data_IF_286376659901
#
_entry.id   IF_286376659901
#
_cell.length_a   1.000
_cell.length_b   1.000
_cell.length_c   1.000
_cell.angle_alpha   90.00
_cell.angle_beta   90.00
_cell.angle_gamma   90.00
#
_symmetry.space_group_name_H-M   'P 1'
#
loop_
_entity.id
_entity.type
_entity.pdbx_description
1 polymer ?
#
# COMPACT_ATOMS: atom_id res chain seq x y z
N UNK A 1 -1.51 9.86 -49.87
CA UNK A 1 -1.16 11.49 -49.51
C UNK A 1 -1.11 11.25 -47.62
N UNK A 2 0.22 11.32 -46.99
CA UNK A 2 0.17 10.75 -45.97
C UNK A 2 1.02 12.27 -45.40
N UNK A 3 0.14 13.29 -44.90
CA UNK A 3 0.71 14.38 -44.05
C UNK A 3 1.07 14.14 -42.85
N UNK A 4 2.58 13.91 -42.53
CA UNK A 4 3.75 13.56 -41.32
C UNK A 4 3.42 15.21 -40.70
N UNK A 5 2.33 14.72 -39.61
CA UNK A 5 2.18 15.96 -38.66
C UNK A 5 3.47 15.70 -37.67
N UNK A 6 4.66 16.55 -38.26
CA UNK A 6 5.81 16.40 -37.42
C UNK A 6 5.51 17.83 -36.03
N UNK A 7 5.26 16.84 -35.02
CA UNK A 7 4.49 18.08 -33.86
C UNK A 7 6.44 18.77 -33.42
N UNK A 8 6.87 19.62 -34.12
CA UNK A 8 8.05 20.37 -33.54
C UNK A 8 7.71 20.45 -32.03
N UNK A 9 8.06 19.92 -31.76
CA UNK A 9 8.25 20.16 -30.05
C UNK A 9 8.86 21.46 -29.77
N UNK A 10 7.96 22.96 -29.40
CA UNK A 10 8.29 23.93 -29.29
C UNK A 10 9.30 24.20 -28.22
N UNK A 11 10.67 24.85 -28.71
CA UNK A 11 12.06 25.36 -27.41
C UNK A 11 11.44 25.70 -26.76
N UNK A 12 10.30 26.71 -26.36
CA UNK A 12 9.68 27.69 -25.54
C UNK A 12 9.10 26.71 -24.45
N UNK A 13 8.05 25.90 -25.42
CA UNK A 13 7.32 24.79 -23.81
C UNK A 13 8.61 23.77 -23.29
N UNK A 14 9.18 23.35 -23.93
CA UNK A 14 10.75 22.48 -23.32
C UNK A 14 11.63 23.36 -21.94
N UNK A 15 12.00 24.63 -23.13
CA UNK A 15 12.88 25.58 -21.80
C UNK A 15 11.73 26.49 -20.21
N UNK A 16 10.15 26.31 -20.59
CA UNK A 16 9.31 26.28 -19.35
C UNK A 16 9.39 25.67 -18.80
N UNK A 17 9.27 24.14 -18.98
CA UNK A 17 9.25 23.28 -18.29
C UNK A 17 10.71 22.69 -17.42
N UNK A 18 11.86 22.94 -18.13
CA UNK A 18 13.11 22.82 -17.47
C UNK A 18 13.20 24.00 -16.03
N UNK A 19 12.64 25.10 -16.67
CA UNK A 19 12.48 26.41 -15.84
C UNK A 19 11.94 25.85 -14.55
N UNK A 20 10.13 24.82 -14.49
CA UNK A 20 9.82 25.13 -13.63
C UNK A 20 9.92 23.54 -12.78
N UNK A 21 11.07 23.25 -13.22
CA UNK A 21 11.77 22.11 -12.75
C UNK A 21 13.16 22.41 -11.68
N UNK A 22 14.07 23.43 -12.09
CA UNK A 22 14.98 24.00 -11.14
C UNK A 22 14.50 25.52 -10.37
N UNK A 23 13.14 25.54 -9.93
CA UNK A 23 12.74 26.20 -8.62
C UNK A 23 13.78 25.40 -7.45
N UNK A 24 14.96 26.58 -7.49
CA UNK A 24 15.78 26.34 -6.10
C UNK A 24 14.87 26.47 -4.73
N UNK A 25 15.61 26.40 -3.67
CA UNK A 25 14.50 26.27 -2.09
C UNK A 25 14.42 27.59 -1.93
N UNK A 26 15.18 28.47 -2.75
CA UNK A 26 15.32 29.64 -2.53
C UNK A 26 14.30 30.59 -2.99
N UNK A 27 13.97 29.85 -4.11
CA UNK A 27 13.13 31.25 -5.04
C UNK A 27 11.13 30.53 -4.24
N UNK A 28 11.31 29.14 -4.00
CA UNK A 28 10.35 28.84 -2.90
C UNK A 28 9.99 29.62 -1.83
N UNK A 29 10.82 29.97 -1.32
CA UNK A 29 10.81 30.50 0.07
C UNK A 29 10.45 32.10 -0.69
N UNK A 30 10.80 32.53 -1.52
CA UNK A 30 10.64 33.56 -1.51
C UNK A 30 8.98 34.19 -2.32
N UNK A 31 8.94 33.13 -2.98
CA UNK A 31 7.11 33.21 -3.57
C UNK A 31 6.12 33.20 -2.21
N UNK A 32 6.77 32.47 -0.97
CA UNK A 32 6.29 32.23 0.14
C UNK A 32 5.89 33.92 1.41
N UNK A 33 6.95 34.33 0.40
CA UNK A 33 6.83 35.85 2.01
C UNK A 33 5.62 36.57 0.36
N UNK A 34 5.48 36.73 -0.52
CA UNK A 34 4.55 37.49 -1.41
C UNK A 34 3.21 36.66 -1.06
N UNK A 35 2.87 36.29 -0.36
CA UNK A 35 1.31 35.30 -0.18
C UNK A 35 1.32 35.04 1.37
N UNK A 36 1.02 35.68 2.55
CA UNK A 36 1.06 35.86 3.83
C UNK A 36 0.49 34.53 4.23
N UNK A 37 -1.02 34.00 3.37
CA UNK A 37 -1.69 32.89 3.86
C UNK A 37 -1.10 31.62 3.40
N UNK A 38 -0.28 31.89 2.45
CA UNK A 38 0.60 30.43 2.29
C UNK A 38 1.60 30.59 3.23
N UNK A 39 2.64 31.10 3.42
CA UNK A 39 3.13 31.04 4.42
C UNK A 39 2.94 30.41 5.75
N UNK A 40 2.00 30.75 6.45
CA UNK A 40 1.35 30.20 7.35
C UNK A 40 0.74 28.84 7.17
N UNK A 41 0.74 28.41 6.07
CA UNK A 41 0.07 26.83 5.73
C UNK A 41 1.21 26.34 5.66
N UNK A 42 2.37 26.50 5.41
CA UNK A 42 3.86 26.01 4.80
C UNK A 42 4.40 25.97 6.10
N UNK A 43 4.41 26.96 7.23
CA UNK A 43 4.66 26.72 8.01
C UNK A 43 4.15 25.73 9.11
N UNK A 44 2.76 25.90 9.30
CA UNK A 44 2.10 24.57 10.06
C UNK A 44 2.31 23.55 9.77
N UNK A 45 2.67 23.29 8.79
CA UNK A 45 2.61 21.73 7.54
C UNK A 45 4.50 21.39 7.97
N UNK A 46 5.41 22.58 7.95
CA UNK A 46 6.77 22.10 8.26
C UNK A 46 6.36 21.85 9.91
N UNK A 47 5.67 22.40 10.93
CA UNK A 47 5.61 22.26 12.41
C UNK A 47 5.04 20.34 12.84
N UNK A 48 3.82 20.44 11.73
CA UNK A 48 3.12 19.37 11.60
C UNK A 48 4.38 17.85 11.73
N UNK A 49 4.99 18.22 10.35
CA UNK A 49 6.55 17.15 10.05
C UNK A 49 7.10 17.35 11.41
N UNK A 50 7.91 18.08 11.76
CA UNK A 50 8.73 18.25 13.04
C UNK A 50 8.16 17.59 13.99
N UNK A 51 6.84 17.67 14.73
CA UNK A 51 6.36 17.34 15.69
C UNK A 51 6.03 15.65 15.23
N UNK A 52 5.76 15.49 13.92
CA UNK A 52 5.27 14.01 13.75
C UNK A 52 6.81 13.08 14.05
N UNK A 53 7.85 13.78 13.33
CA UNK A 53 9.32 13.22 13.46
C UNK A 53 9.72 12.70 14.87
N UNK A 54 9.51 13.95 15.24
CA UNK A 54 10.18 14.08 17.10
C UNK A 54 9.44 13.02 17.76
N UNK A 55 8.03 12.55 17.78
CA UNK A 55 7.56 12.08 18.42
C UNK A 55 7.88 10.20 18.09
N UNK A 56 8.11 10.43 16.39
CA UNK A 56 8.46 8.47 15.98
C UNK A 56 9.82 8.47 16.58
N UNK A 57 10.75 9.42 16.74
CA UNK A 57 12.20 9.43 16.94
C UNK A 57 12.08 8.94 18.78
N UNK A 58 11.33 10.00 19.40
CA UNK A 58 11.14 9.46 20.71
C UNK A 58 10.62 7.88 20.96
N UNK A 59 9.78 8.05 20.79
CA UNK A 59 9.01 6.82 20.71
C UNK A 59 9.79 5.25 20.54
N UNK A 60 10.42 5.50 19.59
CA UNK A 60 11.48 4.40 18.87
C UNK A 60 12.26 4.52 20.19
N UNK A 61 13.24 5.38 20.81
CA UNK A 61 14.24 5.75 21.34
C UNK A 61 13.68 5.17 22.69
N UNK A 62 12.56 5.38 22.93
CA UNK A 62 12.14 4.86 24.18
C UNK A 62 11.66 3.44 24.22
N UNK A 63 11.28 3.06 23.00
CA UNK A 63 11.36 1.36 23.02
C UNK A 63 12.58 0.24 22.98
N UNK A 64 13.55 1.67 22.28
CA UNK A 64 14.82 0.53 22.64
C UNK A 64 15.24 0.67 24.13
N UNK A 65 15.56 2.40 24.77
CA UNK A 65 16.12 2.36 25.64
C UNK A 65 15.88 1.32 27.20
N UNK A 66 14.25 1.12 26.89
CA UNK A 66 13.90 0.21 27.96
C UNK A 66 13.47 -1.01 27.54
N UNK A 67 13.63 -1.48 26.10
CA UNK A 67 13.57 -2.81 26.02
C UNK A 67 14.97 -3.64 26.07
N UNK A 68 16.06 -2.87 25.50
CA UNK A 68 17.14 -3.64 25.26
C UNK A 68 17.71 -4.03 26.91
N UNK A 69 17.56 -3.95 28.05
CA UNK A 69 17.73 -4.58 29.51
C UNK A 69 16.68 -5.74 29.27
N UNK A 70 15.84 -5.82 28.93
CA UNK A 70 15.02 -7.02 28.73
C UNK A 70 15.85 -8.04 27.62
N UNK A 71 16.28 -7.79 27.11
CA UNK A 71 17.15 -8.79 25.87
C UNK A 71 17.82 -9.78 26.03
N UNK A 72 17.35 -10.46 26.82
CA UNK A 72 18.03 -12.61 27.27
C UNK A 72 18.30 -13.46 26.40
N UNK A 73 19.23 -14.34 26.45
CA UNK A 73 18.90 -15.29 25.68
C UNK A 73 17.95 -16.22 25.52
N UNK A 74 17.17 -16.14 26.86
CA UNK A 74 16.65 -16.96 27.27
C UNK A 74 14.86 -16.86 26.40
N UNK A 75 14.95 -15.41 25.37
CA UNK A 75 13.95 -14.92 24.53
C UNK A 75 14.20 -15.39 23.02
N UNK A 76 15.49 -15.93 22.79
CA UNK A 76 15.75 -17.26 21.58
C UNK A 76 15.19 -18.60 21.78
N UNK A 77 14.93 -18.79 22.84
CA UNK A 77 14.56 -20.28 23.47
C UNK A 77 13.52 -21.07 22.56
N UNK A 78 13.21 -21.71 21.82
CA UNK A 78 12.55 -22.42 20.79
C UNK A 78 11.44 -23.28 22.16
N UNK A 79 11.66 -23.19 23.68
CA UNK A 79 10.82 -24.07 24.22
C UNK A 79 9.75 -22.46 25.23
N UNK A 80 8.64 -23.05 24.95
CA UNK A 80 7.42 -21.38 24.90
C UNK A 80 7.07 -22.08 26.72
N UNK A 81 7.37 -21.65 27.00
CA UNK A 81 7.09 -21.56 28.95
C UNK A 81 6.00 -20.30 29.56
N UNK A 82 5.13 -20.39 30.47
CA UNK A 82 4.56 -19.60 30.73
C UNK A 82 5.40 -18.05 31.86
N UNK A 83 6.65 -19.02 32.00
CA UNK A 83 7.60 -18.18 32.99
C UNK A 83 8.46 -17.64 31.68
N UNK A 84 8.92 -18.05 30.88
CA UNK A 84 10.01 -17.69 29.90
C UNK A 84 9.15 -17.89 28.46
N UNK A 85 8.30 -16.36 28.43
CA UNK A 85 7.78 -16.04 26.31
C UNK A 85 8.96 -15.96 25.79
N UNK A 86 8.98 -17.08 25.08
CA UNK A 86 10.30 -16.77 24.00
C UNK A 86 9.51 -16.34 23.33
N UNK A 87 10.58 -15.65 22.15
CA UNK A 87 9.78 -15.15 20.76
C UNK A 87 10.18 -15.28 19.77
N UNK A 88 10.91 -16.52 19.36
CA UNK A 88 11.15 -17.15 18.65
C UNK A 88 10.18 -18.17 17.83
N UNK A 89 9.16 -18.27 18.75
CA UNK A 89 8.17 -19.50 18.31
C UNK A 89 6.77 -18.34 17.47
N UNK A 90 6.98 -17.45 18.49
CA UNK A 90 6.12 -16.36 17.73
C UNK A 90 6.14 -15.77 16.55
N UNK A 91 7.27 -15.48 16.25
CA UNK A 91 8.01 -15.12 14.62
C UNK A 91 8.14 -15.91 13.27
N UNK A 92 8.54 -17.36 13.86
CA UNK A 92 8.30 -18.36 13.58
C UNK A 92 7.13 -18.35 12.64
N UNK A 93 6.03 -18.56 13.80
CA UNK A 93 4.36 -18.49 13.31
C UNK A 93 3.63 -17.27 12.42
N UNK A 94 4.53 -16.18 12.51
CA UNK A 94 4.64 -15.26 11.99
C UNK A 94 4.63 -15.06 10.50
N UNK A 95 6.01 -15.56 10.27
CA UNK A 95 6.62 -15.74 8.97
C UNK A 95 5.71 -16.64 8.52
N UNK A 96 5.65 -18.00 8.64
CA UNK A 96 4.77 -18.80 8.08
C UNK A 96 3.12 -18.75 7.89
N UNK A 97 2.73 -18.09 8.75
CA UNK A 97 1.29 -17.29 8.40
C UNK A 97 1.65 -16.67 7.01
N UNK A 98 2.07 -15.39 7.21
CA UNK A 98 2.92 -14.57 6.13
C UNK A 98 2.63 -15.25 4.90
N UNK A 99 3.52 -16.13 4.70
CA UNK A 99 4.15 -16.86 3.68
C UNK A 99 3.12 -17.72 3.18
N UNK A 100 2.43 -18.49 3.96
CA UNK A 100 0.98 -19.41 3.26
C UNK A 100 -0.02 -18.32 2.86
N UNK A 101 -0.35 -17.21 3.52
CA UNK A 101 -1.33 -16.28 3.10
C UNK A 101 -0.78 -15.35 1.87
N UNK A 102 0.57 -14.45 1.80
CA UNK A 102 1.14 -14.79 0.33
C UNK A 102 0.75 -15.30 -0.90
N UNK A 103 1.16 -16.80 -0.49
CA UNK A 103 1.17 -17.87 -1.52
C UNK A 103 -0.35 -18.27 -2.14
N UNK A 104 -1.05 -17.81 -0.98
CA UNK A 104 -2.54 -18.17 -1.86
C UNK A 104 -2.99 -16.60 -2.65
N UNK A 105 -3.09 -15.78 -1.66
CA UNK A 105 -3.01 -14.66 -1.90
C UNK A 105 -2.60 -13.48 -3.94
N UNK A 106 -1.51 -14.00 -3.61
CA UNK A 106 -0.68 -13.49 -4.85
C UNK A 106 -1.39 -13.58 -6.11
N UNK A 107 -1.02 -15.35 -6.06
CA UNK A 107 -1.40 -15.95 -7.92
C UNK A 107 -2.90 -14.95 -7.78
N UNK A 108 -4.17 -15.87 -6.83
CA UNK A 108 -5.19 -15.54 -7.08
C UNK A 108 -5.21 -14.11 -7.24
N UNK A 109 -5.28 -13.00 -6.73
CA UNK A 109 -5.26 -11.50 -7.07
C UNK A 109 -4.03 -11.44 -8.44
N UNK A 110 -3.20 -11.88 -8.37
CA UNK A 110 -2.52 -11.63 -9.81
C UNK A 110 -3.59 -11.99 -11.12
N UNK A 111 -4.04 -13.06 -11.34
CA UNK A 111 -4.95 -13.77 -11.80
C UNK A 111 -6.24 -12.83 -12.08
N UNK A 112 -6.94 -12.42 -11.32
CA UNK A 112 -8.12 -11.54 -10.69
C UNK A 112 -7.41 -10.14 -11.66
N UNK A 113 -6.32 -9.67 -11.65
CA UNK A 113 -6.02 -8.34 -12.38
C UNK A 113 -5.80 -8.59 -13.48
N UNK A 114 -5.32 -9.70 -14.35
CA UNK A 114 -5.00 -9.91 -15.57
C UNK A 114 -6.48 -9.81 -16.42
N UNK A 115 -7.28 -11.05 -16.04
CA UNK A 115 -8.64 -11.23 -15.84
C UNK A 115 -9.21 -9.87 -16.10
N UNK A 116 -9.68 -9.42 -15.56
CA UNK A 116 -10.21 -7.63 -15.62
C UNK A 116 -9.14 -6.83 -16.97
N UNK A 117 -8.09 -6.78 -16.72
CA UNK A 117 -7.31 -6.02 -17.65
C UNK A 117 -7.80 -6.94 -19.25
N UNK A 118 -7.55 -7.28 -19.29
CA UNK A 118 -7.08 -8.40 -20.57
C UNK A 118 -8.15 -8.82 -21.38
N UNK A 119 -9.15 -9.72 -20.29
CA UNK A 119 -10.04 -10.53 -20.80
C UNK A 119 -11.51 -9.79 -21.04
N UNK A 120 -11.83 -8.15 -19.66
CA UNK A 120 -12.89 -8.50 -19.39
C UNK A 120 -13.19 -7.25 -20.93
N UNK A 121 -14.42 -7.27 -21.28
CA UNK A 121 -14.67 -6.35 -22.58
C UNK A 121 -14.93 -5.21 -22.00
N UNK A 122 -13.96 -3.96 -22.35
CA UNK A 122 -14.29 -2.77 -21.91
C UNK A 122 -16.23 -1.81 -21.93
N UNK A 123 -15.95 -1.69 -20.66
CA UNK A 123 -17.49 -1.24 -20.91
C UNK A 123 -18.60 -2.19 -20.27
N UNK A 124 -18.15 -3.35 -19.73
CA UNK A 124 -19.34 -4.56 -19.30
C UNK A 124 -19.23 -3.87 -17.70
N UNK A 125 -20.74 -4.05 -17.34
CA UNK A 125 -21.27 -3.95 -16.17
C UNK A 125 -20.53 -4.74 -15.26
N UNK A 126 -20.03 -6.03 -15.36
CA UNK A 126 -20.08 -7.10 -14.40
C UNK A 126 -18.32 -6.61 -14.02
N UNK A 127 -17.06 -5.89 -15.02
CA UNK A 127 -16.28 -5.05 -14.32
C UNK A 127 -16.17 -4.19 -13.42
N UNK A 128 -17.14 -3.30 -13.56
CA UNK A 128 -17.21 -2.19 -13.22
C UNK A 128 -17.63 -2.66 -11.50
N UNK A 129 -18.62 -3.36 -11.27
CA UNK A 129 -19.22 -4.04 -10.05
C UNK A 129 -17.84 -4.53 -9.32
N UNK A 130 -16.77 -5.46 -10.07
CA UNK A 130 -15.99 -5.88 -8.89
C UNK A 130 -14.73 -4.85 -8.75
N UNK A 131 -14.81 -3.84 -9.78
CA UNK A 131 -13.66 -2.71 -9.32
C UNK A 131 -14.66 -1.83 -8.08
N UNK A 132 -15.78 -1.57 -8.41
CA UNK A 132 -16.57 -0.48 -7.10
C UNK A 132 -16.68 -1.88 -6.01
N UNK A 133 -16.40 -3.04 -6.14
CA UNK A 133 -16.85 -4.05 -4.46
C UNK A 133 -15.08 -4.14 -4.22
N UNK A 134 -14.25 -3.85 -4.94
CA UNK A 134 -13.20 -3.89 -4.61
C UNK A 134 -12.52 -2.80 -3.75
N UNK A 135 -12.89 -2.01 -3.73
CA UNK A 135 -12.97 -0.21 -3.81
C UNK A 135 -13.38 -0.33 -2.55
N UNK A 136 -14.88 -0.69 -2.02
CA UNK A 136 -15.88 -0.81 -1.26
C UNK A 136 -15.26 -1.65 -0.04
N UNK A 137 -14.58 -3.02 -0.55
CA UNK A 137 -13.87 -3.46 0.53
C UNK A 137 -12.77 -3.23 1.00
N UNK A 138 -11.73 -2.12 0.34
CA UNK A 138 -10.46 -1.79 0.77
C UNK A 138 -10.74 -0.59 1.79
N UNK A 139 -12.13 0.03 1.41
CA UNK A 139 -12.41 0.93 2.88
C UNK A 139 -13.07 0.56 4.21
N UNK A 140 -13.08 -0.72 4.04
CA UNK A 140 -13.83 -1.30 5.49
C UNK A 140 -12.37 -1.43 6.39
N UNK A 141 -12.33 -0.75 7.56
CA UNK A 141 -11.60 -1.26 8.64
C UNK A 141 -11.36 -2.83 9.14
N UNK A 142 -10.01 -2.77 9.18
CA UNK A 142 -9.39 -4.47 9.13
C UNK A 142 -9.99 -4.56 10.18
N UNK A 143 -10.32 -4.43 11.12
CA UNK A 143 -10.67 -4.90 12.87
C UNK A 143 -12.45 -5.92 12.15
N UNK A 144 -13.22 -5.16 10.85
CA UNK A 144 -14.02 -6.06 10.66
C UNK A 144 -13.77 -7.49 10.26
N UNK A 145 -12.86 -7.45 9.36
CA UNK A 145 -12.49 -9.31 8.45
C UNK A 145 -11.66 -9.52 9.78
N UNK A 146 -11.22 -9.27 10.62
CA UNK A 146 -10.64 -10.16 11.68
C UNK A 146 -11.51 -10.35 12.75
N UNK A 147 -13.13 -9.79 12.55
CA UNK A 147 -13.79 -10.62 13.36
C UNK A 147 -14.68 -11.52 12.62
N UNK A 148 -15.11 -11.21 10.67
CA UNK A 148 -15.60 -11.63 10.21
C UNK A 148 -14.89 -13.60 9.99
N UNK A 149 -13.62 -13.19 9.93
CA UNK A 149 -12.88 -14.75 9.96
C UNK A 149 -12.73 -15.26 10.86
N UNK A 150 -12.57 -14.50 12.43
CA UNK A 150 -13.02 -15.71 13.86
C UNK A 150 -14.60 -15.89 13.69
N UNK A 151 -15.67 -15.21 13.20
CA UNK A 151 -16.85 -15.59 12.86
C UNK A 151 -17.21 -16.74 12.15
N UNK A 152 -16.56 -16.71 10.44
CA UNK A 152 -16.52 -17.79 10.19
C UNK A 152 -15.92 -18.76 9.60
N UNK A 153 -14.59 -18.97 10.11
CA UNK A 153 -13.77 -19.69 10.04
C UNK A 153 -13.46 -20.55 11.82
N UNK A 154 -13.26 -19.89 12.11
CA UNK A 154 -13.37 -20.33 13.77
C UNK A 154 -14.74 -21.13 14.30
N UNK A 155 -15.85 -20.28 14.31
CA UNK A 155 -16.85 -20.57 14.66
C UNK A 155 -18.22 -21.48 13.55
N UNK A 156 -18.27 -20.55 12.30
CA UNK A 156 -18.80 -21.69 11.93
C UNK A 156 -18.88 -22.78 10.99
N UNK A 157 -17.12 -22.83 10.84
CA UNK A 157 -16.33 -24.16 10.20
C UNK A 157 -15.82 -25.28 11.61
N UNK A 158 -16.09 -24.53 12.58
CA UNK A 158 -15.23 -25.17 13.79
C UNK A 158 -14.40 -25.63 13.43
N UNK A 159 -13.13 -24.60 12.67
CA UNK A 159 -11.55 -24.95 12.48
C UNK A 159 -10.77 -24.61 13.75
N UNK A 160 -11.76 -24.15 14.75
CA UNK A 160 -11.20 -23.40 15.61
C UNK A 160 -9.91 -22.15 15.77
N UNK A 161 -9.26 -22.09 16.99
CA UNK A 161 -7.73 -20.63 16.50
C UNK A 161 -6.69 -21.61 15.64
N UNK A 162 -6.90 -21.98 14.73
CA UNK A 162 -5.96 -22.15 13.54
C UNK A 162 -5.02 -21.45 12.95
N UNK A 163 -3.77 -21.97 12.56
CA UNK A 163 -2.70 -21.23 11.87
C UNK A 163 -3.78 -21.21 10.26
N UNK A 164 -4.21 -21.76 9.98
CA UNK A 164 -4.74 -21.48 8.38
C UNK A 164 -6.30 -21.12 8.83
N UNK A 165 -7.41 -20.94 9.44
CA UNK A 165 -8.26 -20.18 10.07
C UNK A 165 -7.56 -18.14 9.56
N UNK A 166 -6.35 -18.26 10.68
CA UNK A 166 -6.09 -17.03 10.54
C UNK A 166 -5.44 -17.17 9.12
N UNK A 167 -4.16 -17.43 8.40
CA UNK A 167 -4.15 -16.78 7.14
C UNK A 167 -5.43 -17.00 5.79
N UNK A 168 -6.33 -17.61 6.05
CA UNK A 168 -7.56 -17.20 5.32
C UNK A 168 -8.22 -16.12 5.42
N UNK A 169 -8.02 -15.56 6.76
CA UNK A 169 -8.52 -13.98 7.13
C UNK A 169 -7.36 -13.56 6.73
N UNK A 170 -6.21 -13.75 6.33
CA UNK A 170 -5.45 -12.60 5.55
C UNK A 170 -5.66 -12.58 4.60
N UNK A 171 -5.81 -13.97 4.07
CA UNK A 171 -5.77 -14.11 2.45
C UNK A 171 -7.10 -12.53 1.60
N UNK A 172 -7.76 -12.94 2.26
CA UNK A 172 -9.14 -12.20 2.19
C UNK A 172 -9.29 -10.41 2.20
N UNK A 173 -8.04 -10.46 3.43
CA UNK A 173 -7.99 -8.91 3.50
C UNK A 173 -7.15 -8.39 2.39
N UNK A 174 -6.34 -9.48 2.34
CA UNK A 174 -5.05 -8.74 1.66
C UNK A 174 -5.13 -9.05 0.00
N UNK A 175 -5.99 -9.61 -0.65
CA UNK A 175 -6.48 -10.26 -1.90
C UNK A 175 -6.98 -9.16 -2.36
N UNK A 176 -7.87 -7.80 -2.58
CA UNK A 176 -8.47 -6.87 -3.07
C UNK A 176 -7.17 -5.60 -3.39
N UNK A 177 -5.96 -5.69 -2.18
CA UNK A 177 -5.26 -4.94 -2.01
C UNK A 177 -3.78 -5.04 -3.16
N UNK A 178 -3.86 -6.53 -3.17
CA UNK A 178 -2.82 -7.06 -4.21
C UNK A 178 -3.57 -7.16 -5.68
N UNK A 179 -4.97 -7.28 -6.15
CA UNK A 179 -5.93 -6.92 -7.08
C UNK A 179 -5.74 -6.00 -7.77
N UNK A 180 -5.92 -5.18 -7.22
CA UNK A 180 -5.72 -3.49 -7.09
C UNK A 180 -4.58 -2.62 -7.36
N UNK A 181 -3.11 -3.27 -7.17
CA UNK A 181 -2.35 -2.47 -7.31
C UNK A 181 -1.55 -3.68 -8.54
N UNK A 182 -1.86 -4.56 -8.71
CA UNK A 182 -1.67 -5.23 -9.63
C UNK A 182 -2.50 -4.87 -11.03
N UNK A 183 -3.71 -4.40 -11.19
CA UNK A 183 -4.54 -3.52 -12.29
C UNK A 183 -4.00 -2.38 -12.58
N UNK A 184 -3.63 -1.62 -11.21
CA UNK A 184 -2.19 -0.38 -11.79
C UNK A 184 -1.31 -0.43 -12.34
N UNK A 185 -0.62 -1.33 -12.13
CA UNK A 185 0.94 -1.88 -12.55
C UNK A 185 0.64 -2.44 -13.70
N UNK A 186 -0.68 -3.53 -14.17
CA UNK A 186 -0.75 -3.67 -15.40
C UNK A 186 -1.33 -2.03 -16.45
N UNK A 187 -2.01 -1.55 -16.16
CA UNK A 187 -2.57 -0.54 -16.56
C UNK A 187 -1.12 0.59 -17.32
N UNK A 188 -0.67 1.05 -16.46
CA UNK A 188 0.77 1.57 -16.23
C UNK A 188 1.79 1.07 -17.46
N UNK A 189 1.75 -0.32 -17.54
CA UNK A 189 2.52 -0.85 -18.45
C UNK A 189 2.40 -0.90 -20.19
N UNK A 190 1.13 -1.18 -19.93
CA UNK A 190 0.32 -1.09 -21.39
C UNK A 190 0.43 0.47 -21.86
N UNK A 191 0.14 1.62 -21.31
CA UNK A 191 0.64 2.68 -21.30
C UNK A 191 1.58 3.10 -21.69
N UNK A 192 2.79 2.33 -21.24
CA UNK A 192 4.18 3.12 -21.90
C UNK A 192 4.37 1.83 -23.10
N UNK A 193 3.79 0.96 -23.63
CA UNK A 193 3.93 -0.26 -24.69
C UNK A 193 3.02 0.81 -25.67
N UNK A 194 1.78 1.76 -25.71
CA UNK A 194 0.76 2.17 -27.11
C UNK A 194 0.74 3.34 -26.51
N UNK A 195 0.85 4.79 -26.83
CA UNK A 195 0.37 6.54 -26.65
C UNK A 195 -0.54 6.50 -26.54
N UNK A 196 -1.53 5.55 -27.04
CA UNK A 196 -2.84 5.66 -27.64
C UNK A 196 -3.96 5.12 -26.56
N UNK A 197 -3.48 4.20 -25.88
CA UNK A 197 -4.69 3.89 -24.43
C UNK A 197 -4.51 4.20 -23.35
N UNK A 198 -3.57 5.42 -23.08
CA UNK A 198 -3.72 5.98 -21.51
C UNK A 198 -4.75 7.19 -21.13
N UNK A 199 -5.87 6.59 -22.06
CA UNK A 199 -6.95 7.95 -21.44
C UNK A 199 -8.08 7.50 -21.03
N UNK A 200 -7.76 5.96 -20.71
CA UNK A 200 -9.05 5.29 -20.34
C UNK A 200 -9.06 4.23 -18.78
N UNK A 201 -8.30 4.40 -18.23
CA UNK A 201 -8.04 4.21 -16.62
C UNK A 201 -8.29 5.17 -15.64
N UNK A 202 -9.40 5.76 -16.08
CA UNK A 202 -9.55 7.14 -15.10
C UNK A 202 -11.69 6.85 -14.83
#
# INVERSE_FOLDING_TARGET
MQTNVSVAADPAAEANMKKRNTLTIGDQLKSYARHPGAGVLAFLTLLGAVITFALLFFLIGYVLVKGIPYLNASLFSFTYTSENVSLLPSLINTLIMTLVSLAIAAPVGIFAAIFLVEYAKKGSRFVKLIRITAETLSGIPYIVYGLFGMLFFVTALHWGMSLLSGALTMVIMVLPLIMRTAEESLCTGACHRERVLCCHCG
#
